data_IF_716948558216
#
_entry.id   IF_716948558216
#
_cell.length_a   1.000
_cell.length_b   1.000
_cell.length_c   1.000
_cell.angle_alpha   90.00
_cell.angle_beta   90.00
_cell.angle_gamma   90.00
#
_symmetry.space_group_name_H-M   'P 1'
#
loop_
_entity.id
_entity.type
_entity.pdbx_description
1 polymer ?
#
# COMPACT_ATOMS: atom_id res chain seq x y z
N UNK A 1 -12.84 5.31 -8.73
CA UNK A 1 -11.54 5.39 -8.00
C UNK A 1 -10.73 3.74 -7.59
N UNK A 2 -10.03 3.53 -7.92
CA UNK A 2 -9.42 2.31 -7.43
C UNK A 2 -8.42 2.47 -5.75
N UNK A 3 -8.92 2.02 -5.07
CA UNK A 3 -8.03 2.03 -3.74
C UNK A 3 -7.36 0.85 -3.70
N UNK A 4 -5.63 1.41 -3.45
CA UNK A 4 -4.62 0.59 -2.95
C UNK A 4 -3.89 0.59 -1.78
N UNK A 5 -3.62 -0.40 -1.09
CA UNK A 5 -2.99 -0.14 -0.28
C UNK A 5 -1.48 -0.77 -0.20
N UNK A 6 -0.45 -0.70 0.03
CA UNK A 6 0.86 -0.94 0.28
C UNK A 6 1.29 -1.26 1.83
N UNK A 7 1.95 -1.90 2.37
CA UNK A 7 2.23 -2.58 3.48
C UNK A 7 3.99 -3.13 3.39
N UNK A 8 4.69 -2.30 3.57
CA UNK A 8 5.99 -2.45 3.58
C UNK A 8 6.71 -1.72 5.06
N UNK A 9 7.83 -3.10 5.72
CA UNK A 9 8.55 -1.93 7.00
C UNK A 9 9.67 -1.25 6.40
N UNK A 10 9.86 -1.44 5.48
CA UNK A 10 11.01 -0.30 4.47
C UNK A 10 10.48 1.15 3.76
N UNK A 11 10.51 2.03 4.60
CA UNK A 11 10.12 3.12 4.18
C UNK A 11 10.53 3.84 2.96
N UNK A 12 12.00 3.19 2.39
CA UNK A 12 12.46 3.34 1.30
C UNK A 12 11.34 3.10 -0.15
N UNK A 13 11.19 1.96 0.05
CA UNK A 13 10.11 0.99 -0.33
C UNK A 13 8.93 1.61 -0.80
N UNK A 14 8.41 1.98 0.47
CA UNK A 14 6.96 2.36 -0.44
C UNK A 14 7.34 4.32 -0.71
N UNK A 15 8.09 5.05 -0.32
CA UNK A 15 8.19 6.10 -1.11
C UNK A 15 8.57 6.12 -2.25
N UNK A 16 9.34 4.83 -2.92
CA UNK A 16 9.69 4.40 -4.32
C UNK A 16 8.44 4.18 -5.10
N UNK A 17 7.29 3.37 -4.74
CA UNK A 17 6.22 2.73 -4.72
C UNK A 17 5.55 3.89 -5.35
N UNK A 18 5.06 5.21 -3.88
CA UNK A 18 3.89 6.58 -4.67
C UNK A 18 4.89 7.18 -5.60
N UNK A 19 6.25 6.90 -5.67
CA UNK A 19 6.64 8.26 -6.49
C UNK A 19 6.56 7.72 -8.02
N UNK A 20 6.53 5.92 -8.11
CA UNK A 20 6.24 5.07 -9.29
C UNK A 20 4.51 5.69 -9.57
N UNK A 21 3.47 5.58 -8.63
CA UNK A 21 2.33 5.19 -8.69
C UNK A 21 1.84 6.83 -9.47
N UNK A 22 2.89 8.14 -8.58
CA UNK A 22 2.39 9.15 -9.18
C UNK A 22 2.87 9.55 -10.69
N UNK A 23 3.85 8.84 -10.83
CA UNK A 23 4.25 9.05 -12.44
C UNK A 23 3.00 8.50 -13.08
N UNK A 24 2.85 7.35 -13.12
CA UNK A 24 1.50 6.58 -13.70
C UNK A 24 0.11 7.39 -13.79
N UNK A 25 -0.39 8.18 -12.94
CA UNK A 25 -1.38 8.95 -12.65
C UNK A 25 -1.27 10.08 -13.57
N UNK A 26 -0.06 10.77 -13.59
CA UNK A 26 0.24 11.68 -14.57
C UNK A 26 0.20 11.55 -16.16
N UNK A 27 0.51 9.74 -16.76
CA UNK A 27 0.59 9.57 -17.65
C UNK A 27 -0.75 9.38 -18.35
N UNK A 28 -1.53 8.43 -17.19
CA UNK A 28 -2.62 7.72 -17.45
C UNK A 28 -4.36 8.24 -16.72
N UNK A 29 -3.87 9.49 -16.39
CA UNK A 29 -5.30 9.96 -15.73
C UNK A 29 -6.05 9.18 -15.47
N UNK A 30 -5.78 7.97 -14.66
CA UNK A 30 -6.05 7.16 -13.51
C UNK A 30 -6.58 7.70 -12.21
N UNK A 31 -7.54 7.21 -11.36
CA UNK A 31 -7.96 8.18 -10.05
C UNK A 31 -7.69 6.54 -9.37
N UNK A 32 -6.24 7.18 -8.67
CA UNK A 32 -6.00 5.85 -7.60
C UNK A 32 -5.65 6.72 -6.21
N UNK A 33 -6.38 5.68 -5.06
CA UNK A 33 -5.82 6.19 -3.75
C UNK A 33 -4.98 5.58 -3.39
N UNK A 34 -4.23 5.55 -3.07
CA UNK A 34 -3.38 4.95 -2.77
C UNK A 34 -2.74 5.07 -1.02
N UNK A 35 -2.88 4.06 -0.10
CA UNK A 35 -2.77 4.50 1.02
C UNK A 35 -1.29 3.43 1.73
N UNK A 36 -0.49 3.74 2.27
CA UNK A 36 0.70 3.03 3.41
C UNK A 36 0.91 2.43 4.27
N UNK A 37 1.36 1.62 4.67
CA UNK A 37 1.36 1.21 6.15
C UNK A 37 2.40 0.36 6.35
N UNK A 38 3.16 1.01 7.56
CA UNK A 38 4.28 0.54 7.77
C UNK A 38 4.52 -1.03 8.59
N UNK A 39 3.19 -1.51 9.23
CA UNK A 39 3.05 -2.88 9.79
C UNK A 39 1.17 -3.11 8.84
N UNK A 40 1.76 -4.78 9.53
CA UNK A 40 0.08 -5.16 9.44
C UNK A 40 -0.85 -5.23 9.84
N UNK A 41 -0.87 -4.74 10.77
CA UNK A 41 -1.33 -4.95 12.22
C UNK A 41 -2.30 -3.39 11.99
N UNK A 42 -1.47 -2.37 11.59
CA UNK A 42 -2.13 -1.14 11.13
C UNK A 42 -3.02 -1.49 9.96
N UNK A 43 -2.85 -1.99 9.12
CA UNK A 43 -3.60 -2.26 7.77
C UNK A 43 -4.93 -3.51 8.35
N UNK A 44 -4.53 -3.88 9.31
CA UNK A 44 -5.84 -5.48 9.59
C UNK A 44 -6.57 -4.37 10.70
N UNK A 45 -5.78 -3.21 11.24
CA UNK A 45 -6.78 -2.26 11.97
C UNK A 45 -7.88 -1.14 11.27
N UNK A 46 -7.62 -1.11 10.16
CA UNK A 46 -8.44 -0.10 8.97
C UNK A 46 -8.98 -0.53 8.58
N UNK A 47 -8.95 -2.18 7.66
CA UNK A 47 -9.42 -2.89 7.49
C UNK A 47 -10.70 -3.60 8.27
N UNK A 48 -10.72 -3.50 9.56
CA UNK A 48 -12.05 -3.70 10.46
C UNK A 48 -12.17 -2.27 10.51
N UNK A 49 -12.37 -1.29 10.53
CA UNK A 49 -13.30 -0.20 10.71
C UNK A 49 -14.06 -0.23 9.34
N UNK A 50 -13.78 -1.49 8.36
CA UNK A 50 -15.04 -1.35 7.30
C UNK A 50 -14.11 -0.63 5.84
N UNK A 51 -12.88 -0.37 6.32
CA UNK A 51 -12.39 0.19 4.67
C UNK A 51 -11.76 -1.08 4.01
N UNK A 52 -11.95 -0.72 2.84
CA UNK A 52 -12.13 -2.07 1.54
C UNK A 52 -10.78 -1.41 0.58
N UNK A 53 -10.21 -2.43 0.04
CA UNK A 53 -8.91 -2.03 -0.64
C UNK A 53 -9.67 -2.64 -2.00
N UNK A 54 -8.91 -2.03 -3.27
CA UNK A 54 -8.87 -3.21 -4.22
C UNK A 54 -7.66 -3.78 -4.60
N UNK A 55 -6.54 -3.43 -4.37
CA UNK A 55 -5.47 -3.75 -4.68
C UNK A 55 -4.61 -3.64 -3.03
N UNK A 56 -4.22 -4.87 -3.20
CA UNK A 56 -2.93 -4.72 -1.58
C UNK A 56 -1.97 -5.12 -1.80
N UNK A 57 -0.75 -4.50 -1.69
CA UNK A 57 0.85 -5.08 -1.78
C UNK A 57 1.45 -5.46 -0.70
N UNK A 58 2.07 -6.26 -0.40
CA UNK A 58 2.60 -6.60 0.98
C UNK A 58 3.76 -7.51 0.82
N UNK A 59 4.45 -6.96 1.46
CA UNK A 59 6.10 -7.12 1.45
C UNK A 59 6.26 -7.45 3.39
N UNK A 60 6.14 -8.60 3.98
CA UNK A 60 6.15 -8.57 5.22
C UNK A 60 6.90 -9.77 5.57
N UNK A 61 8.42 -8.98 6.20
CA UNK A 61 9.37 -10.34 6.97
C UNK A 61 8.67 -10.44 8.00
N UNK A 62 8.33 -11.52 8.28
CA UNK A 62 7.72 -12.65 9.04
C UNK A 62 9.23 -12.95 9.87
N UNK A 63 9.68 -12.70 10.91
CA UNK A 63 10.84 -13.45 11.43
C UNK A 63 10.94 -14.51 12.34
N UNK A 64 11.60 -15.62 11.78
CA UNK A 64 10.94 -16.68 12.08
C UNK A 64 10.18 -17.81 11.31
N UNK A 65 9.39 -17.44 10.19
CA UNK A 65 8.71 -17.98 9.65
C UNK A 65 9.68 -18.29 7.92
N UNK A 66 9.99 -19.82 7.73
CA UNK A 66 10.98 -19.59 6.56
C UNK A 66 10.21 -19.69 5.41
#
# INVERSE_FOLDING_TARGET
MIKAAFCDDDDTVLKELQSLLEEYRRERDYRIDAKVYHSPLDLLNEMEKGTRFDILFLDILMPGVD
#
